data_IF_333202412852
#
_entry.id   IF_333202412852
#
_cell.length_a   1.000
_cell.length_b   1.000
_cell.length_c   1.000
_cell.angle_alpha   90.00
_cell.angle_beta   90.00
_cell.angle_gamma   90.00
#
_symmetry.space_group_name_H-M   'P 1'
#
loop_
_entity.id
_entity.type
_entity.pdbx_description
1 polymer ?
#
# COMPACT_ATOMS: atom_id res chain seq x y z
N UNK A 1 13.64 -5.91 10.56
CA UNK A 1 12.98 -5.24 10.08
C UNK A 1 12.33 -5.36 9.09
N UNK A 2 10.43 -5.69 8.41
CA UNK A 2 10.02 -6.16 7.54
C UNK A 2 10.50 -5.82 6.23
N UNK A 3 11.16 -4.72 5.61
CA UNK A 3 12.46 -4.14 4.33
C UNK A 3 13.12 -5.38 4.79
N UNK A 4 14.00 -5.63 5.83
CA UNK A 4 15.38 -6.46 5.67
C UNK A 4 14.60 -8.06 5.41
N UNK A 5 13.03 -8.41 5.94
CA UNK A 5 12.73 -9.90 5.52
C UNK A 5 12.34 -9.49 3.92
N UNK A 6 11.82 -8.70 3.57
CA UNK A 6 11.64 -8.70 2.24
C UNK A 6 12.69 -8.82 1.15
N UNK A 7 13.98 -8.27 1.97
CA UNK A 7 15.15 -8.37 0.62
C UNK A 7 15.41 -9.77 1.00
N UNK A 8 15.58 -10.47 1.84
CA UNK A 8 16.05 -11.55 2.30
C UNK A 8 15.29 -12.87 1.37
N UNK A 9 13.80 -12.73 1.77
CA UNK A 9 12.82 -13.03 1.35
C UNK A 9 13.27 -13.57 -0.10
N UNK A 10 13.72 -14.25 -1.19
CA UNK A 10 13.83 -14.68 -2.45
C UNK A 10 12.78 -15.44 -2.92
N UNK A 11 11.90 -16.43 -2.16
CA UNK A 11 10.35 -17.20 -2.60
C UNK A 11 9.52 -16.34 -2.71
N UNK A 12 8.62 -15.13 -2.19
CA UNK A 12 8.21 -14.13 -2.53
C UNK A 12 8.59 -13.34 -3.54
N UNK A 13 9.82 -13.19 -4.05
CA UNK A 13 10.26 -12.33 -5.15
C UNK A 13 9.98 -12.94 -6.02
N UNK A 14 11.03 -14.06 -6.06
CA UNK A 14 10.49 -15.25 -7.28
C UNK A 14 9.27 -15.61 -7.70
N UNK A 15 8.14 -15.74 -6.45
CA UNK A 15 6.37 -15.52 -7.29
C UNK A 15 5.91 -14.63 -7.65
N UNK A 16 6.33 -12.96 -7.23
CA UNK A 16 5.65 -12.25 -7.83
C UNK A 16 6.30 -12.21 -9.49
N UNK A 17 7.73 -12.41 -9.81
CA UNK A 17 8.33 -12.63 -10.79
C UNK A 17 7.34 -13.77 -12.04
N UNK A 18 7.31 -14.46 -10.96
CA UNK A 18 6.80 -15.48 -11.73
C UNK A 18 5.54 -15.47 -12.41
N UNK A 19 4.61 -14.53 -11.33
CA UNK A 19 3.51 -14.17 -11.72
C UNK A 19 3.12 -13.28 -12.93
N UNK A 20 4.18 -11.96 -12.34
CA UNK A 20 4.19 -11.30 -13.97
C UNK A 20 4.54 -11.79 -15.27
N UNK A 21 5.31 -12.96 -15.27
CA UNK A 21 5.48 -13.89 -16.84
C UNK A 21 5.09 -14.64 -17.04
N UNK A 22 4.21 -14.69 -16.29
CA UNK A 22 2.75 -15.70 -16.40
C UNK A 22 1.69 -14.57 -16.72
N UNK A 23 1.62 -13.63 -16.92
CA UNK A 23 0.31 -12.41 -16.54
C UNK A 23 0.80 -11.78 -17.19
N UNK A 24 0.43 -11.48 -18.70
CA UNK A 24 1.54 -10.04 -19.38
C UNK A 24 0.33 -8.56 -18.86
N UNK A 25 -0.65 -8.61 -18.41
CA UNK A 25 -1.31 -7.84 -17.49
C UNK A 25 -2.00 -7.72 -15.90
N UNK A 26 -0.86 -7.11 -15.61
CA UNK A 26 -0.47 -7.63 -13.86
C UNK A 26 0.19 -6.38 -13.36
N UNK A 27 -0.15 -5.90 -12.41
CA UNK A 27 0.61 -4.90 -11.61
C UNK A 27 0.42 -5.53 -9.69
N UNK A 28 1.08 -4.76 -9.67
CA UNK A 28 0.97 -4.72 -8.08
C UNK A 28 0.28 -3.70 -7.52
N UNK A 29 -0.85 -3.85 -6.51
CA UNK A 29 -1.47 -3.08 -5.82
C UNK A 29 -0.65 -3.02 -4.24
N UNK A 30 0.47 -1.48 -3.79
CA UNK A 30 0.88 -1.49 -2.44
C UNK A 30 -0.24 -0.65 -1.75
N UNK A 31 -1.03 -1.43 -0.72
CA UNK A 31 -2.05 -0.79 0.28
C UNK A 31 -1.10 -0.33 1.12
N UNK A 32 -1.39 0.93 1.73
CA UNK A 32 -0.90 1.26 3.18
C UNK A 32 -1.62 0.91 4.07
N UNK A 33 -1.02 0.13 5.18
CA UNK A 33 -1.70 -0.02 6.36
C UNK A 33 -2.48 1.82 6.98
N UNK A 34 -3.63 1.76 7.58
CA UNK A 34 -4.11 2.88 8.49
C UNK A 34 -3.20 3.71 8.97
N UNK A 35 -1.97 2.87 10.02
CA UNK A 35 -1.08 3.70 10.44
C UNK A 35 -0.16 4.57 9.45
N UNK A 36 -0.09 3.98 8.12
CA UNK A 36 0.77 5.10 7.30
C UNK A 36 0.18 6.37 6.68
N UNK A 37 -1.04 6.36 6.90
CA UNK A 37 -1.51 7.57 6.29
C UNK A 37 -1.72 8.45 7.16
N UNK A 38 -2.18 8.47 8.24
CA UNK A 38 -2.44 8.98 9.13
C UNK A 38 -2.08 9.03 11.20
N UNK A 39 -1.93 10.06 11.61
CA UNK A 39 -1.59 9.31 13.11
C UNK A 39 -3.23 10.35 13.86
N UNK A 40 -4.30 10.55 13.00
CA UNK A 40 -4.91 11.50 13.67
C UNK A 40 -6.26 10.68 14.75
N UNK A 41 -6.18 9.31 14.55
CA UNK A 41 -7.14 8.64 15.35
C UNK A 41 -6.29 7.62 16.93
N UNK A 42 -5.15 8.41 16.79
CA UNK A 42 -4.03 7.37 17.58
C UNK A 42 -4.65 7.62 18.68
N UNK A 43 -4.42 8.90 19.26
CA UNK A 43 -5.04 8.87 20.75
C UNK A 43 -6.07 8.38 21.34
N UNK A 44 -7.53 8.48 19.99
CA UNK A 44 -8.78 7.70 20.66
C UNK A 44 -8.03 6.68 20.53
N UNK A 45 -7.32 5.86 19.43
CA UNK A 45 -7.04 3.96 19.77
C UNK A 45 -6.57 3.80 20.95
N UNK A 46 -5.50 4.54 21.49
CA UNK A 46 -5.00 4.64 22.61
C UNK A 46 -6.07 4.05 23.73
N UNK A 47 -7.22 4.97 23.52
CA UNK A 47 -8.49 4.92 24.90
C UNK A 47 -8.90 3.58 24.51
N UNK A 48 -8.70 2.73 23.58
CA UNK A 48 -9.23 1.48 23.60
C UNK A 48 -8.61 0.53 23.80
N UNK A 49 -6.57 0.85 24.04
CA UNK A 49 -5.95 -0.51 24.55
C UNK A 49 -4.96 -0.47 23.30
N UNK A 50 -5.17 -0.13 22.31
CA UNK A 50 -3.85 0.14 20.90
C UNK A 50 -2.63 1.01 21.80
N UNK A 51 -1.60 0.90 21.13
CA UNK A 51 -0.16 0.96 21.78
C UNK A 51 0.58 1.63 20.63
N UNK A 52 1.18 3.07 20.70
CA UNK A 52 2.01 3.50 19.64
C UNK A 52 3.29 4.27 20.26
N UNK A 53 3.76 4.00 19.84
CA UNK A 53 5.44 4.20 20.22
C UNK A 53 6.03 5.88 20.31
N UNK A 54 5.55 6.54 19.71
CA UNK A 54 5.87 8.02 19.25
C UNK A 54 4.43 8.41 18.56
N UNK A 55 3.26 8.16 18.89
CA UNK A 55 2.08 8.99 18.35
C UNK A 55 2.85 9.76 16.38
N UNK A 56 3.41 8.61 16.32
CA UNK A 56 3.90 9.01 14.53
C UNK A 56 3.65 7.99 13.63
N UNK A 57 3.06 8.31 12.40
CA UNK A 57 2.82 7.54 11.26
C UNK A 57 3.79 6.50 11.24
N UNK A 58 3.60 5.66 11.08
CA UNK A 58 4.77 3.74 10.67
C UNK A 58 5.44 4.75 8.80
N UNK A 59 6.31 4.84 9.24
CA UNK A 59 7.57 4.63 8.07
C UNK A 59 7.22 4.20 6.60
N UNK A 60 7.45 4.21 5.54
CA UNK A 60 7.65 4.35 4.05
C UNK A 60 8.64 3.09 3.91
N UNK A 61 9.90 2.96 4.85
CA UNK A 61 10.89 1.90 4.35
C UNK A 61 10.61 0.70 3.16
N UNK A 62 9.35 0.23 3.70
CA UNK A 62 8.88 -1.14 3.20
C UNK A 62 8.68 -0.90 1.88
N UNK A 63 7.45 -0.06 1.67
CA UNK A 63 6.59 0.36 0.63
C UNK A 63 7.66 0.71 -0.39
N UNK A 64 8.97 1.60 0.05
CA UNK A 64 10.04 1.86 -0.74
C UNK A 64 11.11 0.92 -1.10
N UNK A 65 11.05 0.29 -0.60
CA UNK A 65 11.72 -1.03 -0.44
C UNK A 65 11.03 -1.68 -1.78
N UNK A 66 10.43 -2.41 -2.14
CA UNK A 66 9.00 -3.40 -2.58
C UNK A 66 8.96 -2.20 -4.22
N UNK A 67 8.84 -0.76 -3.86
CA UNK A 67 8.70 -0.11 -5.17
C UNK A 67 9.74 0.08 -6.06
N UNK A 68 10.96 0.03 -5.35
CA UNK A 68 12.47 0.61 -5.82
C UNK A 68 12.69 -1.06 -6.36
N UNK A 69 12.54 -2.35 -5.93
CA UNK A 69 12.26 -3.87 -6.61
C UNK A 69 11.56 -3.84 -7.79
N UNK A 70 10.32 -3.46 -7.64
CA UNK A 70 9.41 -3.48 -8.50
C UNK A 70 10.28 -3.27 -9.75
N UNK A 71 10.57 -1.73 -9.82
CA UNK A 71 11.05 -0.54 -11.29
C UNK A 71 12.44 -1.37 -11.04
N UNK A 72 13.41 -2.07 -10.50
CA UNK A 72 14.49 -2.29 -11.30
C UNK A 72 14.49 -4.12 -11.86
N UNK A 73 12.91 -4.53 -11.27
CA UNK A 73 12.89 -5.70 -12.41
C UNK A 73 11.52 -5.75 -13.43
N UNK A 74 11.28 -4.09 -13.86
CA UNK A 74 9.96 -3.49 -14.70
C UNK A 74 8.74 -4.23 -14.31
N UNK A 75 8.32 -4.78 -12.80
CA UNK A 75 7.20 -4.78 -12.21
C UNK A 75 6.55 -3.91 -12.27
N UNK A 76 4.83 -3.53 -12.98
CA UNK A 76 4.23 -2.43 -12.87
C UNK A 76 3.51 -2.42 -11.37
N UNK A 77 3.70 -1.34 -10.66
CA UNK A 77 3.09 -1.32 -9.45
C UNK A 77 1.87 -0.14 -9.21
N UNK A 78 0.95 0.09 -7.97
CA UNK A 78 0.51 1.49 -7.77
C UNK A 78 0.67 1.61 -6.28
N UNK A 79 1.36 2.70 -5.74
CA UNK A 79 1.79 3.06 -4.56
C UNK A 79 1.03 3.92 -4.18
N UNK A 80 -0.80 3.59 -3.84
CA UNK A 80 -1.51 4.35 -2.91
C UNK A 80 -1.07 5.47 -1.84
N UNK A 81 0.13 4.84 -1.60
CA UNK A 81 0.22 5.33 0.05
C UNK A 81 0.37 6.85 -0.23
N UNK A 82 1.35 6.96 -1.54
CA UNK A 82 1.88 8.57 -1.81
C UNK A 82 1.02 9.85 -2.00
N UNK A 83 -0.62 8.93 -2.83
CA UNK A 83 -1.51 10.25 -2.59
C UNK A 83 -2.61 9.84 -1.44
N UNK A 84 -2.65 9.20 -0.39
CA UNK A 84 -3.26 9.37 0.83
C UNK A 84 -2.37 10.02 1.98
N UNK A 85 -1.18 9.90 1.94
CA UNK A 85 -0.46 10.57 2.82
C UNK A 85 -0.74 12.25 2.87
N UNK A 86 -0.94 12.94 4.23
CA UNK A 86 -1.02 14.07 4.51
C UNK A 86 -2.21 14.54 3.62
N UNK A 87 -3.21 13.98 3.22
CA UNK A 87 -4.94 14.38 3.28
C UNK A 87 -5.14 14.79 4.42
N UNK A 88 -6.16 14.96 4.45
CA UNK A 88 -7.06 15.30 5.75
C UNK A 88 -8.57 14.25 5.34
N UNK A 89 -8.52 13.61 4.22
CA UNK A 89 -9.54 12.28 3.74
C UNK A 89 -8.83 11.62 4.99
N UNK A 90 -10.78 11.16 5.17
CA UNK A 90 -9.97 9.72 6.05
C UNK A 90 -10.43 8.45 5.42
N UNK A 91 -9.43 7.81 5.26
CA UNK A 91 -10.09 6.44 3.59
C UNK A 91 -10.03 5.13 4.49
N UNK A 92 -9.93 5.48 5.94
CA UNK A 92 -10.04 3.87 7.12
C UNK A 92 -11.27 4.12 7.81
N UNK A 93 -11.90 3.11 8.59
CA UNK A 93 -12.51 3.28 9.46
C UNK A 93 -11.68 3.73 10.84
N UNK A 94 -12.88 4.24 11.67
CA UNK A 94 -11.73 3.87 13.08
C UNK A 94 -11.30 3.11 14.15
N UNK A 95 -12.02 2.23 13.89
CA UNK A 95 -11.41 1.24 14.76
C UNK A 95 -11.23 -0.07 13.76
N UNK A 96 -11.50 -0.12 12.91
CA UNK A 96 -11.25 -1.54 12.11
C UNK A 96 -10.13 -0.89 10.39
N UNK A 97 -9.12 -2.03 10.37
CA UNK A 97 -7.85 -1.71 9.24
C UNK A 97 -8.62 -1.96 7.97
N UNK A 98 -9.56 -1.98 7.81
CA UNK A 98 -9.85 -1.62 6.28
C UNK A 98 -10.45 -0.69 5.89
N UNK A 99 -10.58 -0.24 4.14
CA UNK A 99 -10.86 1.31 3.87
C UNK A 99 -12.00 1.12 4.46
N UNK A 100 -12.73 2.98 4.21
CA UNK A 100 -14.70 3.01 4.32
C UNK A 100 -14.67 3.25 2.90
N UNK A 101 -15.69 3.39 2.54
CA UNK A 101 -16.43 3.56 1.39
C UNK A 101 -15.17 4.93 0.83
N UNK A 102 -14.95 6.34 1.08
CA UNK A 102 -13.95 7.15 0.60
C UNK A 102 -12.66 6.08 0.06
N UNK A 103 -11.93 5.36 1.06
CA UNK A 103 -10.96 4.60 0.17
C UNK A 103 -11.09 3.48 -0.72
N UNK A 104 -12.51 2.82 -0.64
CA UNK A 104 -12.59 1.78 -1.74
C UNK A 104 -12.84 2.84 -2.82
N UNK A 105 -13.62 3.48 -2.75
CA UNK A 105 -13.57 4.30 -4.14
C UNK A 105 -12.10 4.91 -4.51
N UNK A 106 -11.45 6.15 -3.70
CA UNK A 106 -10.54 6.15 -3.81
C UNK A 106 -9.32 5.20 -4.74
N UNK A 107 -9.05 4.24 -3.80
CA UNK A 107 -8.19 2.53 -4.31
C UNK A 107 -8.76 2.45 -5.92
N UNK A 108 -9.98 2.27 -5.83
CA UNK A 108 -10.96 1.45 -7.42
C UNK A 108 -10.46 2.27 -8.05
N UNK A 109 -10.64 3.48 -8.02
CA UNK A 109 -10.38 4.99 -9.16
C UNK A 109 -9.08 4.98 -9.78
N UNK A 110 -7.69 4.88 -8.66
CA UNK A 110 -6.37 4.31 -8.92
C UNK A 110 -6.28 3.11 -9.25
N UNK A 111 -6.25 1.90 -9.87
CA UNK A 111 -6.66 0.67 -9.90
C UNK A 111 -7.48 1.10 -11.51
N UNK A 112 -8.45 1.45 -11.82
CA UNK A 112 -9.30 1.60 -13.15
C UNK A 112 -8.27 2.68 -13.75
N UNK A 113 -7.74 4.04 -13.80
CA UNK A 113 -6.90 4.47 -14.53
C UNK A 113 -5.37 3.68 -14.81
N UNK A 114 -4.99 2.67 -13.94
CA UNK A 114 -4.01 2.05 -14.01
C UNK A 114 -4.53 1.00 -15.51
N UNK A 115 -5.39 0.24 -15.37
CA UNK A 115 -6.27 0.01 -16.38
C UNK A 115 -6.09 0.51 -17.51
N UNK A 116 -6.51 1.14 -17.60
CA UNK A 116 -6.58 2.08 -18.48
C UNK A 116 -5.49 2.58 -19.52
N UNK A 117 -4.40 3.20 -18.60
CA UNK A 117 -3.18 3.51 -18.87
C UNK A 117 -2.59 1.97 -19.38
N UNK A 118 -2.48 1.39 -19.41
CA UNK A 118 -1.93 -0.42 -19.80
C UNK A 118 -2.82 -1.03 -21.06
N UNK A 119 -4.11 -0.27 -21.37
CA UNK A 119 -4.71 -0.77 -22.12
C UNK A 119 -5.75 -2.22 -22.24
N UNK A 120 -5.78 -2.41 -20.77
CA UNK A 120 -7.04 -3.40 -20.38
C UNK A 120 -8.21 -3.52 -20.30
N UNK A 121 -8.95 -2.59 -20.84
CA UNK A 121 -10.14 -1.78 -20.61
C UNK A 121 -10.26 -0.56 -21.59
N UNK A 122 -11.09 -0.55 -22.28
CA UNK A 122 -11.63 0.45 -23.67
C UNK A 122 -12.69 1.47 -23.23
#
# INVERSE_FOLDING_TARGET
SLKERFKSDSITRNNLLAIKNLYNNTFLLLVPSKYQVSNHDFGELEKLGFVFSNNKTIDRTLQDEITSWASLNKVDYIDVLSYMAGNNTTFYHKIDDHFNSVGNSFVGDRIYEKMLEQGFIN
#
